data_IF_252565844063
#
_entry.id   IF_252565844063
#
_cell.length_a   1.000
_cell.length_b   1.000
_cell.length_c   1.000
_cell.angle_alpha   90.00
_cell.angle_beta   90.00
_cell.angle_gamma   90.00
#
_symmetry.space_group_name_H-M   'P 1'
#
loop_
_entity.id
_entity.type
_entity.pdbx_description
1 polymer ?
#
# COMPACT_ATOMS: atom_id res chain seq x y z
N UNK A 1 18.30 -6.54 39.80
CA UNK A 1 19.44 -7.04 39.39
C UNK A 1 20.01 -8.27 38.40
N UNK A 2 20.36 -8.40 37.13
CA UNK A 2 20.31 -9.35 36.16
C UNK A 2 21.15 -10.00 36.56
N UNK A 3 20.91 -11.51 36.42
CA UNK A 3 21.61 -12.78 36.95
C UNK A 3 22.97 -12.68 36.06
N UNK A 4 24.04 -13.08 36.90
CA UNK A 4 25.18 -12.66 36.39
C UNK A 4 25.09 -13.88 34.88
N UNK A 5 24.69 -15.18 35.15
CA UNK A 5 24.01 -15.88 33.51
C UNK A 5 23.33 -15.37 32.56
N UNK A 6 22.59 -14.33 32.36
CA UNK A 6 22.11 -13.76 31.46
C UNK A 6 23.03 -12.64 30.76
N UNK A 7 24.39 -11.86 31.49
CA UNK A 7 24.75 -11.35 31.43
C UNK A 7 25.77 -11.94 30.33
N UNK A 8 26.55 -12.83 30.75
CA UNK A 8 27.19 -14.04 30.14
C UNK A 8 26.57 -14.21 28.42
N UNK A 9 25.07 -14.74 28.53
CA UNK A 9 24.11 -15.10 27.61
C UNK A 9 24.62 -13.87 26.45
N UNK A 10 24.05 -12.47 26.95
CA UNK A 10 23.60 -11.45 26.29
C UNK A 10 25.75 -10.93 25.65
N UNK A 11 26.76 -11.29 26.30
CA UNK A 11 27.55 -10.77 25.35
C UNK A 11 27.88 -11.95 24.11
N UNK A 12 28.11 -13.16 24.32
CA UNK A 12 27.74 -14.02 23.49
C UNK A 12 26.45 -13.70 21.96
N UNK A 13 25.61 -13.21 22.18
CA UNK A 13 24.46 -12.70 20.91
C UNK A 13 25.24 -11.92 20.65
N UNK A 14 25.89 -10.62 21.46
CA UNK A 14 26.93 -9.45 20.43
C UNK A 14 28.14 -9.91 19.83
N UNK A 15 28.38 -10.74 20.32
CA UNK A 15 29.83 -11.18 19.88
C UNK A 15 29.47 -11.67 18.27
N UNK A 16 28.18 -13.03 18.35
CA UNK A 16 27.68 -13.36 16.98
C UNK A 16 27.30 -12.24 16.38
N UNK A 17 26.49 -11.30 16.37
CA UNK A 17 26.08 -10.17 15.90
C UNK A 17 27.04 -9.76 15.15
N UNK A 18 28.46 -8.97 15.95
CA UNK A 18 29.42 -8.54 15.54
C UNK A 18 30.21 -9.25 14.51
N UNK A 19 30.61 -10.45 14.68
CA UNK A 19 30.90 -11.12 13.18
C UNK A 19 30.71 -11.57 12.10
N UNK A 20 28.76 -11.67 12.40
CA UNK A 20 27.83 -11.69 11.00
C UNK A 20 27.83 -10.54 10.60
N UNK A 21 27.74 -8.71 11.69
CA UNK A 21 27.71 -7.64 10.89
C UNK A 21 29.60 -7.60 10.17
N UNK A 22 30.72 -7.90 10.54
CA UNK A 22 32.08 -7.76 10.38
C UNK A 22 31.94 -8.74 8.84
N UNK A 23 31.45 -9.73 8.57
CA UNK A 23 30.75 -10.77 7.34
C UNK A 23 30.42 -10.00 6.13
N UNK A 24 29.03 -9.52 6.48
CA UNK A 24 28.58 -8.36 5.84
C UNK A 24 29.09 -7.11 5.08
N UNK A 25 29.93 -6.45 6.06
CA UNK A 25 30.61 -5.32 5.75
C UNK A 25 32.35 -6.06 4.48
N UNK A 26 32.80 -7.09 5.76
CA UNK A 26 33.98 -7.25 4.15
C UNK A 26 33.05 -7.74 3.04
N UNK A 27 32.05 -8.20 2.79
CA UNK A 27 31.24 -8.73 1.32
C UNK A 27 30.94 -7.54 0.59
N UNK A 28 30.28 -6.39 1.24
CA UNK A 28 30.05 -4.96 1.19
C UNK A 28 31.72 -4.34 0.52
N UNK A 29 32.81 -4.13 1.23
CA UNK A 29 33.85 -3.88 0.76
C UNK A 29 34.56 -4.36 -0.08
N UNK A 30 34.69 -5.71 -0.08
CA UNK A 30 35.37 -6.65 -1.28
C UNK A 30 34.69 -6.45 -2.74
N UNK A 31 33.41 -6.63 -2.30
CA UNK A 31 32.42 -6.64 -4.05
C UNK A 31 33.20 -5.34 -4.76
N UNK A 32 33.44 -3.93 -3.73
CA UNK A 32 33.90 -2.82 -4.04
C UNK A 32 35.19 -2.67 -4.56
N UNK A 33 35.97 -3.53 -4.47
CA UNK A 33 37.19 -3.05 -3.70
C UNK A 33 38.53 -3.73 -5.00
N UNK A 34 37.99 -4.44 -6.10
CA UNK A 34 38.69 -5.36 -6.92
C UNK A 34 38.89 -4.60 -8.18
N UNK A 35 39.65 -3.70 -8.59
CA UNK A 35 40.53 -4.05 -9.42
C UNK A 35 41.12 -1.77 -9.70
N UNK A 36 42.74 -2.18 -8.90
CA UNK A 36 43.40 -1.14 -9.34
C UNK A 36 44.21 -1.21 -10.76
N UNK A 37 44.10 -0.38 -11.05
CA UNK A 37 44.89 -0.05 -12.68
C UNK A 37 46.84 -0.34 -12.50
N UNK A 38 46.49 -1.46 -13.14
CA UNK A 38 48.14 -1.94 -13.31
C UNK A 38 48.92 -0.58 -14.67
N UNK A 39 49.36 0.44 -14.33
CA UNK A 39 50.20 1.46 -15.11
C UNK A 39 51.49 0.61 -16.28
N UNK A 40 51.32 0.31 -17.23
CA UNK A 40 52.90 0.53 -18.08
C UNK A 40 52.19 1.44 -19.31
N UNK A 41 52.35 2.05 -19.32
CA UNK A 41 53.46 3.19 -20.42
C UNK A 41 53.68 2.83 -21.60
N UNK A 42 53.04 3.96 -22.64
CA UNK A 42 53.34 3.63 -24.05
C UNK A 42 54.96 4.16 -23.89
N UNK A 43 55.61 3.53 -25.20
CA UNK A 43 57.08 4.01 -25.89
C UNK A 43 57.30 3.31 -26.72
N UNK A 44 56.92 3.35 -28.16
CA UNK A 44 57.71 3.53 -29.17
C UNK A 44 58.30 2.07 -29.75
N UNK A 45 58.26 2.05 -31.19
CA UNK A 45 59.13 2.48 -31.94
C UNK A 45 58.92 1.49 -33.56
N UNK A 46 57.94 1.95 -34.43
CA UNK A 46 58.43 1.92 -35.89
C UNK A 46 58.09 0.04 -36.46
N UNK A 47 57.54 0.65 -38.17
CA UNK A 47 57.79 0.06 -39.30
C UNK A 47 57.78 -1.36 -39.59
N UNK A 48 57.24 -1.95 -40.20
CA UNK A 48 56.67 -1.55 -41.96
C UNK A 48 56.09 -2.70 -42.51
N UNK A 49 55.33 -2.08 -43.85
CA UNK A 49 54.91 -2.78 -44.77
C UNK A 49 54.50 -4.56 -44.77
N UNK A 50 53.12 -4.52 -45.00
CA UNK A 50 53.39 -5.17 -46.57
C UNK A 50 51.68 -6.04 -47.20
N UNK A 51 50.67 -5.76 -47.74
CA UNK A 51 49.82 -6.57 -48.79
C UNK A 51 48.33 -7.30 -48.38
N UNK A 52 47.71 -6.34 -49.01
CA UNK A 52 46.26 -6.70 -50.06
C UNK A 52 45.99 -8.33 -49.84
N UNK A 53 44.34 -8.20 -49.31
CA UNK A 53 43.72 -9.00 -50.29
C UNK A 53 43.30 -10.14 -49.81
N UNK A 54 42.54 -10.78 -49.24
CA UNK A 54 40.60 -11.44 -50.03
C UNK A 54 40.59 -12.42 -49.45
N UNK A 55 39.35 -12.01 -48.76
CA UNK A 55 37.86 -13.30 -49.38
C UNK A 55 37.96 -14.13 -48.14
N UNK A 56 37.10 -14.70 -47.29
CA UNK A 56 36.15 -15.35 -47.19
C UNK A 56 36.36 -16.17 -45.60
N UNK A 57 35.53 -15.60 -44.95
CA UNK A 57 35.12 -16.13 -43.43
C UNK A 57 34.65 -15.75 -43.14
N UNK A 58 33.16 -15.86 -41.45
CA UNK A 58 33.52 -14.42 -40.87
C UNK A 58 31.94 -13.44 -41.21
N UNK A 59 30.89 -14.29 -42.11
CA UNK A 59 29.57 -13.95 -41.48
C UNK A 59 28.50 -15.28 -41.29
N UNK A 60 29.00 -15.67 -40.18
CA UNK A 60 28.35 -16.29 -39.76
C UNK A 60 28.18 -16.60 -38.18
N UNK A 61 28.49 -15.33 -37.32
CA UNK A 61 27.77 -14.93 -36.18
C UNK A 61 26.57 -14.82 -35.82
N UNK A 62 25.87 -15.94 -35.61
CA UNK A 62 24.76 -16.30 -34.58
C UNK A 62 23.58 -15.65 -35.16
N UNK A 63 22.91 -16.02 -35.97
CA UNK A 63 21.37 -16.08 -36.52
C UNK A 63 21.09 -16.78 -35.35
N UNK A 64 21.02 -17.06 -34.22
CA UNK A 64 20.21 -17.58 -33.18
C UNK A 64 18.57 -17.35 -33.32
N UNK A 65 17.76 -17.95 -33.65
CA UNK A 65 16.65 -18.45 -34.12
C UNK A 65 15.79 -17.38 -33.57
N UNK A 66 15.45 -16.09 -33.57
CA UNK A 66 14.15 -14.90 -33.31
C UNK A 66 12.70 -15.84 -33.14
N UNK A 67 12.92 -16.57 -32.18
CA UNK A 67 11.34 -17.24 -31.64
C UNK A 67 10.76 -15.77 -31.34
N UNK A 68 9.78 -15.53 -32.09
CA UNK A 68 9.34 -14.04 -31.81
C UNK A 68 8.62 -14.12 -30.90
N UNK A 69 9.02 -13.36 -29.61
CA UNK A 69 8.84 -13.15 -28.16
C UNK A 69 7.15 -13.42 -27.86
N UNK A 70 6.36 -12.62 -29.19
CA UNK A 70 4.93 -12.72 -29.06
C UNK A 70 4.39 -14.19 -29.10
N UNK A 71 4.92 -14.81 -29.58
CA UNK A 71 4.26 -16.24 -29.78
C UNK A 71 4.30 -17.04 -27.85
N UNK A 72 5.70 -17.03 -27.61
CA UNK A 72 5.08 -16.84 -26.19
C UNK A 72 3.48 -17.32 -25.10
N UNK A 73 2.90 -16.47 -26.36
CA UNK A 73 1.46 -15.87 -25.88
C UNK A 73 0.14 -16.95 -26.34
N UNK A 74 1.29 -17.24 -27.40
CA UNK A 74 0.03 -17.96 -28.42
C UNK A 74 -0.56 -19.64 -27.38
N UNK A 75 -1.57 -19.83 -27.46
CA UNK A 75 -2.35 -20.91 -26.57
C UNK A 75 -2.28 -20.87 -25.08
N UNK A 76 -2.06 -19.57 -24.76
CA UNK A 76 -2.31 -19.66 -23.34
C UNK A 76 -3.56 -19.48 -22.35
N UNK A 77 -3.85 -19.81 -21.78
CA UNK A 77 -5.35 -19.69 -21.02
C UNK A 77 -5.74 -18.36 -20.08
N UNK A 78 -4.12 -18.45 -19.62
CA UNK A 78 -4.64 -17.52 -18.19
C UNK A 78 -3.10 -17.02 -18.17
N UNK A 79 -2.97 -15.80 -17.69
CA UNK A 79 -1.49 -14.99 -17.10
C UNK A 79 -1.64 -14.76 -15.86
N UNK A 80 -0.40 -14.76 -15.15
CA UNK A 80 -0.60 -14.44 -13.80
C UNK A 80 0.38 -12.98 -13.85
N UNK A 81 -0.15 -12.11 -12.57
CA UNK A 81 0.91 -10.88 -12.89
C UNK A 81 0.73 -10.40 -11.35
N UNK A 82 2.16 -10.20 -11.44
CA UNK A 82 2.52 -9.59 -9.80
C UNK A 82 3.49 -7.83 -9.82
N UNK A 83 3.23 -7.44 -8.97
CA UNK A 83 3.52 -6.37 -9.15
C UNK A 83 4.54 -5.80 -7.94
N UNK A 84 5.65 -5.90 -7.86
CA UNK A 84 7.21 -5.72 -7.26
C UNK A 84 6.40 -4.90 -5.96
N UNK A 85 6.24 -3.88 -6.31
CA UNK A 85 6.36 -2.57 -4.98
C UNK A 85 5.26 -2.82 -3.95
N UNK A 86 3.93 -3.42 -4.39
CA UNK A 86 3.32 -3.67 -3.54
C UNK A 86 3.58 -5.55 -3.16
N UNK A 87 4.28 -6.41 -3.87
CA UNK A 87 4.76 -8.05 -3.41
C UNK A 87 3.66 -8.85 -2.63
N UNK A 88 2.49 -8.00 -2.46
CA UNK A 88 1.15 -9.15 -1.36
C UNK A 88 0.57 -10.10 -2.49
N UNK A 89 0.07 -9.91 -3.69
CA UNK A 89 -0.43 -11.32 -4.32
C UNK A 89 -0.40 -11.69 -5.72
N UNK A 90 -0.13 -12.60 -6.08
CA UNK A 90 -0.27 -12.97 -7.70
C UNK A 90 -1.67 -12.81 -7.84
N UNK A 91 -1.73 -12.35 -8.99
CA UNK A 91 -3.09 -12.07 -9.44
C UNK A 91 -2.91 -13.48 -10.77
N UNK A 92 -4.25 -13.93 -11.20
CA UNK A 92 -4.26 -14.62 -12.48
C UNK A 92 -5.52 -14.24 -12.95
N UNK A 93 -5.09 -13.73 -14.39
CA UNK A 93 -6.19 -12.96 -15.19
C UNK A 93 -6.15 -13.83 -16.15
N UNK A 94 -7.78 -14.09 -16.99
CA UNK A 94 -8.29 -15.12 -17.96
C UNK A 94 -8.67 -13.56 -19.42
N UNK A 95 -9.49 -14.44 -20.14
CA UNK A 95 -10.84 -13.72 -21.00
C UNK A 95 -10.33 -12.38 -21.62
N UNK A 96 -11.02 -11.22 -21.27
CA UNK A 96 -11.31 -10.13 -21.54
C UNK A 96 -9.78 -9.43 -21.40
N UNK A 97 -9.37 -9.64 -19.97
CA UNK A 97 -8.73 -8.50 -19.55
C UNK A 97 -7.35 -9.29 -19.92
N UNK A 98 -7.15 -10.30 -20.15
CA UNK A 98 -5.88 -11.49 -20.78
C UNK A 98 -5.86 -11.04 -22.29
N UNK A 99 -6.89 -10.64 -22.86
CA UNK A 99 -6.47 -10.17 -24.27
C UNK A 99 -5.80 -9.31 -24.37
N UNK A 100 -6.65 -7.79 -23.55
CA UNK A 100 -6.09 -6.52 -23.85
C UNK A 100 -4.71 -6.79 -23.31
N UNK A 101 -4.12 -7.53 -22.42
CA UNK A 101 -2.42 -7.39 -21.73
C UNK A 101 -1.60 -7.45 -22.92
N UNK A 102 -1.98 -9.09 -23.79
CA UNK A 102 -1.51 -9.93 -24.31
C UNK A 102 -1.84 -8.84 -25.74
N UNK A 103 -2.74 -8.23 -26.28
CA UNK A 103 -2.58 -7.31 -27.27
C UNK A 103 -1.66 -6.28 -27.27
N UNK A 104 -1.72 -5.56 -26.20
CA UNK A 104 -0.58 -4.31 -25.92
C UNK A 104 0.65 -4.87 -25.97
N UNK A 105 1.11 -6.31 -25.55
CA UNK A 105 2.16 -6.82 -25.30
C UNK A 105 3.05 -6.94 -26.44
N UNK A 106 2.21 -7.71 -27.20
CA UNK A 106 2.19 -7.92 -28.75
C UNK A 106 2.68 -6.51 -29.54
N UNK A 107 1.96 -5.43 -29.67
CA UNK A 107 2.37 -3.81 -30.13
C UNK A 107 3.74 -3.14 -29.64
N UNK A 108 4.05 -3.88 -28.22
CA UNK A 108 5.35 -3.24 -28.18
C UNK A 108 6.00 -3.10 -28.91
N UNK A 109 6.85 -2.40 -29.27
CA UNK A 109 8.34 -2.19 -30.18
C UNK A 109 9.44 -2.70 -29.34
N UNK A 110 9.84 -3.94 -29.25
CA UNK A 110 10.99 -4.24 -28.82
C UNK A 110 12.08 -4.60 -29.45
N UNK A 111 13.29 -3.73 -29.35
CA UNK A 111 14.64 -3.69 -29.40
C UNK A 111 15.29 -4.31 -28.53
N UNK A 112 15.95 -5.55 -29.31
CA UNK A 112 16.96 -6.29 -28.53
C UNK A 112 18.36 -5.87 -27.92
N UNK A 113 18.95 -5.97 -26.94
CA UNK A 113 19.78 -5.23 -25.79
C UNK A 113 20.24 -6.11 -25.36
N UNK A 114 21.88 -6.01 -25.17
CA UNK A 114 22.75 -6.45 -24.28
C UNK A 114 22.78 -6.61 -23.08
N UNK A 115 23.48 -7.78 -22.18
CA UNK A 115 22.89 -7.72 -21.14
C UNK A 115 24.28 -6.74 -20.46
N UNK A 116 25.13 -6.39 -21.20
CA UNK A 116 25.98 -5.55 -20.64
C UNK A 116 25.34 -3.68 -20.82
N UNK A 117 24.43 -3.51 -21.85
CA UNK A 117 23.42 -1.84 -21.66
C UNK A 117 22.71 -2.38 -20.67
N UNK A 118 22.41 -3.55 -20.89
CA UNK A 118 21.10 -3.62 -19.69
C UNK A 118 21.56 -2.62 -17.71
N UNK A 119 22.76 -3.75 -17.49
CA UNK A 119 23.34 -3.64 -16.46
C UNK A 119 24.11 -2.66 -16.37
N UNK A 120 24.46 -1.66 -17.43
CA UNK A 120 24.88 -0.32 -17.19
C UNK A 120 23.68 1.06 -17.28
N UNK A 121 22.22 0.41 -16.87
CA UNK A 121 21.07 1.19 -16.65
C UNK A 121 20.25 0.70 -15.51
N UNK A 122 20.35 -0.68 -15.06
CA UNK A 122 19.71 -1.33 -14.16
C UNK A 122 20.73 -1.91 -13.38
N UNK A 123 20.61 -1.14 -12.20
CA UNK A 123 21.30 -1.47 -11.20
C UNK A 123 20.93 -2.46 -10.37
N UNK A 124 19.71 -2.85 -9.83
CA UNK A 124 19.15 -3.77 -9.74
C UNK A 124 18.31 -4.74 -10.22
N UNK A 125 19.04 -6.60 -11.10
CA UNK A 125 17.81 -7.10 -11.87
C UNK A 125 16.55 -7.61 -11.20
N UNK A 126 16.54 -7.39 -9.60
CA UNK A 126 15.54 -7.74 -9.39
C UNK A 126 14.67 -6.85 -8.78
N UNK A 127 14.74 -5.46 -9.13
CA UNK A 127 14.08 -4.28 -8.62
C UNK A 127 13.07 -4.11 -9.91
N UNK A 128 12.19 -4.42 -10.71
CA UNK A 128 11.16 -4.31 -11.15
C UNK A 128 9.64 -3.89 -11.05
N UNK A 129 9.08 -3.31 -11.82
CA UNK A 129 7.68 -2.80 -11.46
C UNK A 129 6.63 -3.90 -11.43
N UNK A 130 6.49 -4.63 -12.87
CA UNK A 130 5.96 -5.46 -12.70
C UNK A 130 6.32 -6.94 -13.51
N UNK A 131 6.00 -8.09 -12.87
CA UNK A 131 6.00 -9.18 -13.77
C UNK A 131 5.34 -10.34 -14.33
N UNK A 132 4.70 -10.05 -15.84
CA UNK A 132 4.14 -11.22 -16.01
C UNK A 132 4.64 -12.77 -16.21
N UNK A 133 3.81 -13.65 -15.65
CA UNK A 133 4.37 -15.14 -15.21
C UNK A 133 3.50 -16.05 -16.18
N UNK A 134 3.60 -16.46 -17.14
CA UNK A 134 3.14 -17.58 -18.11
C UNK A 134 3.79 -19.04 -17.57
N UNK A 135 2.81 -19.46 -16.60
CA UNK A 135 3.43 -20.48 -15.62
C UNK A 135 3.22 -21.78 -16.67
N UNK A 136 2.14 -22.13 -17.64
CA UNK A 136 2.44 -23.47 -18.65
C UNK A 136 3.67 -23.33 -19.16
N UNK A 137 4.14 -22.76 -19.59
CA UNK A 137 5.62 -21.78 -20.68
C UNK A 137 6.97 -22.42 -19.68
N UNK A 138 6.98 -21.99 -18.02
CA UNK A 138 7.38 -21.50 -17.11
C UNK A 138 8.71 -20.90 -17.60
N UNK A 139 7.86 -19.31 -18.16
CA UNK A 139 8.49 -17.94 -18.74
C UNK A 139 8.02 -16.45 -18.23
N UNK A 140 8.49 -16.22 -17.79
CA UNK A 140 8.97 -14.53 -16.51
C UNK A 140 9.02 -13.40 -17.73
N UNK A 141 8.14 -12.56 -17.59
CA UNK A 141 8.27 -10.69 -18.20
C UNK A 141 8.37 -9.98 -17.25
N UNK A 142 9.68 -9.75 -16.83
CA UNK A 142 9.88 -8.50 -15.82
C UNK A 142 10.51 -7.16 -16.76
N UNK A 143 9.21 -6.27 -16.23
CA UNK A 143 9.20 -4.46 -16.94
C UNK A 143 9.65 -3.89 -15.55
N UNK A 144 10.93 -2.99 -16.60
CA UNK A 144 11.73 -2.28 -15.68
C UNK A 144 11.14 -0.23 -15.97
N UNK A 145 10.31 -0.46 -15.74
CA UNK A 145 10.12 1.06 -16.01
C UNK A 145 10.44 2.38 -16.49
N UNK A 146 11.55 2.62 -15.24
CA UNK A 146 12.40 3.61 -15.25
C UNK A 146 13.21 3.67 -16.42
N UNK A 147 14.24 2.74 -16.38
CA UNK A 147 14.93 2.28 -17.59
C UNK A 147 14.42 1.33 -18.37
N UNK A 148 13.42 1.52 -19.38
CA UNK A 148 13.04 1.45 -20.13
C UNK A 148 13.41 0.07 -20.60
N UNK A 149 13.29 -1.11 -20.12
CA UNK A 149 13.57 -2.57 -20.12
C UNK A 149 12.39 -3.46 -19.90
N UNK A 150 12.87 -4.85 -20.67
CA UNK A 150 11.77 -5.67 -20.40
C UNK A 150 13.06 -6.74 -20.72
N UNK A 151 12.76 -8.10 -19.58
CA UNK A 151 13.71 -8.85 -19.03
C UNK A 151 12.70 -10.26 -19.67
N UNK A 152 12.90 -10.99 -20.52
CA UNK A 152 11.91 -11.99 -20.63
C UNK A 152 13.16 -13.78 -20.27
N UNK A 153 12.77 -14.47 -19.53
CA UNK A 153 13.47 -15.57 -18.72
C UNK A 153 12.53 -16.77 -19.13
N UNK A 154 13.07 -17.18 -19.77
CA UNK A 154 12.52 -19.26 -20.17
C UNK A 154 13.05 -19.93 -18.90
N UNK A 155 12.39 -20.34 -17.67
CA UNK A 155 13.26 -21.19 -16.94
C UNK A 155 13.28 -22.59 -17.13
N UNK A 156 14.50 -23.25 -17.01
CA UNK A 156 14.84 -24.43 -17.92
C UNK A 156 15.21 -24.97 -16.38
N UNK A 157 15.30 -26.56 -17.00
CA UNK A 157 16.06 -27.65 -15.81
C UNK A 157 16.99 -27.55 -16.30
N UNK A 158 18.07 -26.84 -16.65
CA UNK A 158 19.81 -27.09 -16.96
C UNK A 158 19.94 -25.44 -16.57
N UNK A 159 19.84 -24.69 -17.26
CA UNK A 159 20.27 -23.33 -17.61
C UNK A 159 18.89 -22.37 -18.20
N UNK A 160 18.85 -21.12 -17.61
CA UNK A 160 17.74 -19.75 -17.99
C UNK A 160 17.82 -19.43 -19.36
N UNK A 161 17.11 -19.06 -19.87
CA UNK A 161 17.23 -18.40 -21.25
C UNK A 161 16.81 -17.20 -20.86
N UNK A 162 17.92 -16.15 -21.07
CA UNK A 162 17.06 -15.27 -20.46
C UNK A 162 17.71 -13.50 -22.10
N UNK A 163 17.01 -13.34 -22.50
CA UNK A 163 16.46 -12.28 -23.69
C UNK A 163 16.01 -10.75 -23.09
N UNK A 164 16.44 -9.64 -23.65
CA UNK A 164 16.66 -8.33 -23.22
C UNK A 164 16.26 -7.74 -23.92
N UNK A 165 15.06 -6.96 -23.48
CA UNK A 165 14.81 -5.98 -24.88
C UNK A 165 14.58 -4.12 -24.10
N UNK A 166 15.38 -3.47 -25.13
CA UNK A 166 14.96 -2.37 -24.98
C UNK A 166 13.67 -1.62 -25.25
N UNK A 167 12.60 -0.87 -24.52
CA UNK A 167 11.14 -0.47 -24.97
C UNK A 167 11.47 1.35 -25.27
N UNK A 168 10.17 1.31 -25.88
CA UNK A 168 10.10 3.11 -26.01
C UNK A 168 9.81 3.54 -24.44
N UNK A 169 9.87 4.46 -24.10
CA UNK A 169 9.71 5.20 -22.92
C UNK A 169 7.69 5.36 -22.85
N UNK A 170 7.42 5.97 -23.66
CA UNK A 170 5.76 6.33 -23.83
C UNK A 170 5.36 4.88 -23.75
N UNK A 171 5.53 3.93 -24.59
CA UNK A 171 4.85 2.62 -24.92
C UNK A 171 5.09 1.63 -23.80
N UNK A 172 6.29 1.00 -22.91
CA UNK A 172 6.29 0.99 -21.32
C UNK A 172 5.36 1.07 -20.28
N UNK A 173 5.00 3.02 -20.36
CA UNK A 173 4.64 3.46 -19.27
C UNK A 173 2.79 3.21 -19.92
N UNK A 174 2.86 3.39 -21.08
CA UNK A 174 1.13 3.03 -21.51
C UNK A 174 0.84 1.19 -20.99
N UNK A 175 1.88 0.46 -21.20
CA UNK A 175 1.74 -1.08 -20.75
C UNK A 175 1.65 -0.76 -19.40
N UNK A 176 2.70 -0.71 -18.45
CA UNK A 176 2.59 -0.57 -17.40
C UNK A 176 1.10 -0.26 -17.09
N UNK A 177 0.53 1.03 -17.11
CA UNK A 177 -0.57 1.58 -16.87
C UNK A 177 -1.83 -0.19 -16.94
N UNK A 178 -1.51 -0.33 -18.09
CA UNK A 178 -2.21 -1.65 -18.84
C UNK A 178 -2.22 -2.63 -17.98
N UNK A 179 -1.11 -3.26 -17.34
CA UNK A 179 -0.96 -4.03 -16.69
C UNK A 179 -1.63 -3.92 -14.89
N UNK A 180 -1.26 -2.74 -14.80
CA UNK A 180 -1.79 -1.97 -12.89
C UNK A 180 -3.42 -2.22 -13.24
N UNK A 181 -4.43 -1.92 -14.37
CA UNK A 181 -5.30 -2.20 -14.28
C UNK A 181 -6.19 -3.66 -14.64
N UNK A 182 -4.96 -4.21 -14.56
CA UNK A 182 -5.61 -5.84 -14.88
C UNK A 182 -5.03 -6.42 -13.53
N UNK A 183 -4.11 -5.61 -13.23
CA UNK A 183 -4.04 -6.40 -11.69
C UNK A 183 -4.73 -5.75 -10.37
N UNK A 184 -5.29 -4.60 -10.76
CA UNK A 184 -6.18 -4.08 -9.53
C UNK A 184 -7.75 -4.81 -9.66
N UNK A 185 -7.67 -5.38 -11.12
CA UNK A 185 -9.38 -5.73 -11.57
C UNK A 185 -9.49 -7.21 -10.74
N UNK A 186 -7.91 -7.73 -11.22
CA UNK A 186 -7.58 -9.42 -10.36
C UNK A 186 -7.68 -9.38 -9.07
N UNK A 187 -7.02 -8.03 -8.44
CA UNK A 187 -7.27 -8.07 -7.45
C UNK A 187 -8.67 -8.15 -6.43
N UNK A 188 -9.61 -7.09 -6.98
CA UNK A 188 -10.90 -7.15 -6.79
C UNK A 188 -11.56 -8.39 -6.77
N UNK A 189 -11.35 -8.82 -8.24
CA UNK A 189 -12.20 -10.33 -8.53
C UNK A 189 -11.48 -11.31 -7.88
N UNK A 190 -10.46 -11.45 -7.02
CA UNK A 190 -10.17 -12.37 -6.06
C UNK A 190 -11.15 -12.52 -4.37
N UNK A 191 -11.18 -10.87 -4.31
CA UNK A 191 -12.05 -10.92 -3.21
C UNK A 191 -12.97 -10.99 -3.14
N UNK A 192 -13.60 -10.55 -3.94
CA UNK A 192 -14.97 -10.24 -4.33
C UNK A 192 -16.20 -11.56 -5.09
N UNK A 193 -15.05 -12.46 -5.78
CA UNK A 193 -15.39 -13.61 -6.62
C UNK A 193 -14.85 -15.50 -5.34
N UNK A 194 -15.44 -15.99 -5.28
CA UNK A 194 -17.46 -16.81 -6.17
C UNK A 194 -18.55 -15.37 -5.35
N UNK A 195 -19.01 -14.88 -5.69
CA UNK A 195 -19.88 -13.80 -5.37
C UNK A 195 -20.56 -14.20 -4.01
N UNK A 196 -20.70 -13.66 -2.49
CA UNK A 196 -20.60 -14.22 -1.41
C UNK A 196 -22.22 -14.41 -1.06
N UNK A 197 -22.55 -15.04 -0.37
CA UNK A 197 -24.04 -15.49 0.04
C UNK A 197 -24.36 -13.85 0.84
N UNK A 198 -23.74 -13.64 2.08
CA UNK A 198 -24.17 -12.59 2.80
C UNK A 198 -23.53 -11.92 2.92
N UNK A 199 -23.54 -10.07 2.39
CA UNK A 199 -22.87 -8.92 2.66
C UNK A 199 -23.82 -8.01 3.45
N UNK A 200 -23.06 -7.32 4.47
CA UNK A 200 -23.76 -6.33 5.27
C UNK A 200 -22.60 -5.08 5.06
N UNK A 201 -23.75 -3.67 5.38
CA UNK A 201 -22.76 -2.58 5.34
C UNK A 201 -23.66 -1.88 6.71
N UNK A 202 -22.17 -1.27 7.38
CA UNK A 202 -22.31 -0.58 9.07
C UNK A 202 -22.10 0.15 8.97
N UNK A 203 -22.83 1.35 9.36
CA UNK A 203 -22.51 2.72 9.64
C UNK A 203 -22.26 2.65 11.02
N UNK A 204 -20.72 2.55 11.60
CA UNK A 204 -20.86 2.15 13.08
C UNK A 204 -21.21 3.39 13.79
N UNK A 205 -20.78 4.48 13.72
CA UNK A 205 -21.31 5.75 14.89
C UNK A 205 -22.59 5.91 15.05
N UNK A 206 -23.80 4.90 13.95
CA UNK A 206 -25.11 5.29 14.16
C UNK A 206 -25.67 3.91 14.78
N UNK A 207 -24.36 3.11 14.68
CA UNK A 207 -24.93 1.45 15.37
C UNK A 207 -26.22 0.84 14.26
N UNK A 208 -26.19 1.29 13.04
CA UNK A 208 -27.25 1.07 11.76
C UNK A 208 -26.37 -0.06 11.12
N UNK A 209 -27.13 -1.17 10.89
CA UNK A 209 -27.03 -2.08 10.04
C UNK A 209 -27.73 -2.51 8.82
N UNK A 210 -27.27 -2.76 7.46
CA UNK A 210 -27.87 -3.25 6.34
C UNK A 210 -27.43 -4.39 5.80
N UNK A 211 -28.56 -5.48 5.87
CA UNK A 211 -28.32 -6.19 5.31
C UNK A 211 -28.27 -6.77 3.61
N UNK A 212 -27.85 -6.78 3.18
CA UNK A 212 -27.48 -7.02 1.13
C UNK A 212 -28.45 -7.75 0.66
N UNK A 213 -29.60 -7.73 -0.05
CA UNK A 213 -30.48 -8.46 -0.46
C UNK A 213 -29.59 -9.36 -1.84
N UNK A 214 -30.03 -11.00 -1.78
CA UNK A 214 -29.24 -11.79 -3.05
C UNK A 214 -29.48 -11.06 -4.13
N UNK A 215 -30.34 -10.60 -4.51
CA UNK A 215 -30.11 -9.79 -5.71
C UNK A 215 -29.85 -8.31 -5.77
N UNK A 216 -29.30 -7.67 -4.91
CA UNK A 216 -28.70 -6.95 -4.87
C UNK A 216 -27.76 -6.63 -5.04
N UNK A 217 -26.44 -8.03 -4.46
CA UNK A 217 -25.58 -8.16 -4.25
C UNK A 217 -24.61 -8.10 -5.78
N UNK A 218 -24.60 -8.32 -6.57
CA UNK A 218 -23.76 -8.86 -8.17
C UNK A 218 -24.14 -7.10 -8.08
N UNK A 219 -25.02 -6.07 -8.04
CA UNK A 219 -25.28 -4.51 -8.21
C UNK A 219 -24.07 -4.12 -7.49
N UNK A 220 -24.11 -4.45 -6.02
CA UNK A 220 -22.87 -4.05 -5.61
C UNK A 220 -21.65 -4.19 -5.63
N UNK A 221 -21.31 -5.56 -6.18
CA UNK A 221 -19.84 -6.26 -6.17
C UNK A 221 -19.77 -5.30 -7.55
N UNK A 222 -20.14 -4.99 -8.59
CA UNK A 222 -20.15 -4.13 -9.78
C UNK A 222 -19.54 -2.50 -9.17
N UNK A 223 -20.16 -2.13 -8.62
CA UNK A 223 -19.49 -1.22 -7.89
C UNK A 223 -18.45 -0.91 -7.05
N UNK A 224 -17.97 -2.03 -6.53
CA UNK A 224 -16.28 -1.79 -6.35
C UNK A 224 -15.04 -2.00 -7.52
N UNK A 225 -14.07 -1.04 -7.48
CA UNK A 225 -13.37 -0.88 -8.60
C UNK A 225 -12.42 0.06 -7.79
N UNK A 226 -10.83 -0.82 -7.73
CA UNK A 226 -9.39 -0.19 -6.91
C UNK A 226 -9.18 0.71 -7.98
N UNK A 227 -8.62 1.73 -7.74
CA UNK A 227 -8.25 2.52 -8.82
C UNK A 227 -6.57 2.94 -8.78
N UNK A 228 -6.26 2.80 -7.31
CA UNK A 228 -4.87 3.25 -6.75
C UNK A 228 -4.65 1.90 -5.68
N UNK A 229 -3.76 1.60 -5.52
CA UNK A 229 -2.70 1.14 -4.10
C UNK A 229 -1.96 2.28 -3.60
N UNK A 230 -2.23 2.59 -2.28
CA UNK A 230 -1.63 3.74 -1.35
C UNK A 230 -0.77 3.85 -0.61
N UNK A 231 0.28 3.97 -0.38
CA UNK A 231 1.07 3.95 0.86
C UNK A 231 0.51 4.04 2.10
N UNK A 232 1.26 3.77 3.48
CA UNK A 232 -0.01 3.78 4.17
C UNK A 232 0.49 5.07 5.38
N UNK A 233 2.37 5.70 5.21
CA UNK A 233 2.74 6.85 5.34
C UNK A 233 1.94 8.33 4.40
N UNK A 234 1.29 8.16 3.41
CA UNK A 234 1.05 9.03 2.52
C UNK A 234 -0.87 9.02 3.19
N UNK A 235 -1.04 8.24 3.83
CA UNK A 235 -2.52 8.19 4.65
C UNK A 235 -3.11 8.70 5.53
N UNK A 236 -1.92 8.64 6.64
CA UNK A 236 -1.79 9.00 7.72
C UNK A 236 -2.46 10.24 8.08
N UNK A 237 -2.97 10.91 8.73
CA UNK A 237 -4.09 11.89 9.23
C UNK A 237 -5.45 12.15 8.25
N UNK A 238 -5.48 11.07 7.48
CA UNK A 238 -7.05 10.95 6.28
C UNK A 238 -8.19 11.06 6.98
N UNK A 239 -9.05 12.39 7.31
CA UNK A 239 -9.95 11.96 8.46
C UNK A 239 -11.29 10.59 8.05
N UNK A 240 -11.99 9.75 8.46
CA UNK A 240 -13.14 9.09 8.27
C UNK A 240 -14.31 9.75 8.17
N UNK A 241 -14.71 10.48 6.94
CA UNK A 241 -16.18 10.59 6.83
C UNK A 241 -17.29 10.40 8.01
N UNK A 242 -18.49 11.27 8.34
CA UNK A 242 -19.30 10.61 9.15
C UNK A 242 -20.78 9.93 7.92
N UNK A 243 -21.07 8.89 8.69
CA UNK A 243 -20.64 7.96 9.55
C UNK A 243 -19.29 7.37 9.28
N UNK A 244 -18.94 6.45 9.95
CA UNK A 244 -17.74 5.60 9.68
C UNK A 244 -18.25 3.75 9.32
N UNK A 245 -18.16 4.49 7.74
CA UNK A 245 -18.85 3.20 6.65
C UNK A 245 -17.97 1.74 6.69
N UNK A 246 -18.41 0.50 7.19
CA UNK A 246 -17.81 -1.02 6.89
C UNK A 246 -18.85 -1.72 5.45
N UNK A 247 -18.14 -2.01 4.93
CA UNK A 247 -18.51 -3.28 4.63
C UNK A 247 -18.34 -4.90 5.05
N UNK A 248 -19.31 -5.46 5.43
CA UNK A 248 -18.66 -7.11 5.77
C UNK A 248 -19.11 -7.89 4.93
N UNK A 249 -18.55 -8.97 3.96
CA UNK A 249 -18.87 -9.73 3.53
C UNK A 249 -18.31 -11.35 4.30
N UNK A 250 -19.30 -11.91 4.70
CA UNK A 250 -19.57 -13.22 4.66
C UNK A 250 -18.97 -14.02 4.16
N UNK A 251 -18.05 -14.75 4.28
CA UNK A 251 -17.17 -16.33 3.98
C UNK A 251 -16.95 -16.98 5.10
N UNK A 252 -16.05 -18.09 4.90
CA UNK A 252 -15.42 -19.02 5.43
C UNK A 252 -14.65 -18.12 7.00
N UNK A 253 -13.88 -16.85 6.33
CA UNK A 253 -13.90 -15.82 7.20
C UNK A 253 -14.48 -14.61 6.23
N UNK A 254 -14.18 -13.42 7.49
CA UNK A 254 -14.74 -12.10 7.10
C UNK A 254 -14.19 -11.53 7.07
N UNK A 255 -14.36 -10.74 5.76
CA UNK A 255 -13.98 -9.58 5.11
C UNK A 255 -14.32 -7.81 5.18
N UNK A 256 -13.82 -7.07 5.58
CA UNK A 256 -14.03 -6.01 6.18
C UNK A 256 -13.41 -5.12 5.30
N UNK A 257 -13.83 -4.09 4.71
CA UNK A 257 -13.67 -3.23 3.60
C UNK A 257 -14.27 -1.87 4.67
N UNK A 258 -13.08 -1.18 4.90
CA UNK A 258 -13.39 0.36 5.28
C UNK A 258 -13.50 1.31 4.71
N UNK A 259 -14.90 1.85 4.74
CA UNK A 259 -14.29 3.24 3.52
C UNK A 259 -14.50 4.27 5.07
N UNK A 260 -13.33 4.86 4.30
CA UNK A 260 -13.04 5.98 4.89
C UNK A 260 -13.73 7.45 4.32
N UNK A 261 -13.46 7.49 3.31
CA UNK A 261 -14.32 8.79 3.21
C UNK A 261 -14.92 8.32 1.47
N UNK A 262 -15.50 9.40 0.38
CA UNK A 262 -15.55 8.84 -0.75
C UNK A 262 -14.83 8.39 -1.80
N UNK A 263 -13.53 8.40 -1.49
CA UNK A 263 -12.22 8.41 -2.26
C UNK A 263 -11.60 6.88 -1.85
N UNK A 264 -11.02 7.00 -0.46
CA UNK A 264 -9.88 6.10 0.04
C UNK A 264 -10.82 4.73 1.04
N UNK A 265 -10.38 3.84 0.69
CA UNK A 265 -11.09 2.32 1.33
C UNK A 265 -9.74 1.62 1.79
N UNK A 266 -9.98 0.99 3.56
CA UNK A 266 -9.36 0.19 3.87
C UNK A 266 -9.79 -1.24 3.24
N UNK A 267 -9.08 -2.10 2.71
CA UNK A 267 -9.37 -3.49 2.88
C UNK A 267 -8.76 -4.83 3.80
N UNK A 268 -9.38 -5.46 4.43
CA UNK A 268 -8.85 -6.34 5.33
C UNK A 268 -9.38 -7.45 5.61
N UNK A 269 -8.47 -7.76 4.73
CA UNK A 269 -9.08 -9.92 4.58
C UNK A 269 -7.45 -11.34 5.17
N UNK A 270 -7.87 -11.86 5.22
CA UNK A 270 -6.85 -13.16 6.06
C UNK A 270 -6.26 -13.17 5.23
N UNK A 271 -5.80 -12.49 3.72
CA UNK A 271 -4.83 -12.73 2.87
C UNK A 271 -4.60 -11.45 2.36
N UNK A 272 -5.37 -10.47 2.98
CA UNK A 272 -5.01 -9.26 2.17
C UNK A 272 -5.19 -7.95 3.43
N UNK A 273 -4.03 -7.06 3.37
CA UNK A 273 -4.23 -6.09 4.29
C UNK A 273 -4.58 -4.68 3.45
N UNK A 274 -4.63 -3.61 2.63
CA UNK A 274 -4.62 -2.88 1.82
C UNK A 274 -5.08 -1.55 1.68
N UNK A 275 -4.51 -0.51 1.72
CA UNK A 275 -5.17 0.93 1.26
C UNK A 275 -5.47 1.30 -0.19
N UNK A 276 -6.26 1.38 -0.61
CA UNK A 276 -6.36 1.67 -1.68
C UNK A 276 -7.71 3.14 -1.59
N UNK A 277 -7.17 3.86 -2.98
CA UNK A 277 -8.63 4.90 -3.98
C UNK A 277 -9.38 3.62 -4.73
N UNK A 278 -10.44 4.23 -4.66
CA UNK A 278 -11.70 3.50 -5.17
C UNK A 278 -12.35 4.79 -5.77
N UNK A 279 -13.87 3.61 -6.87
CA UNK A 279 -14.72 4.78 -7.62
C UNK A 279 -15.89 5.09 -6.66
N UNK A 280 -16.18 6.37 -6.47
CA UNK A 280 -17.29 6.82 -5.71
C UNK A 280 -18.51 6.50 -5.66
N UNK A 281 -18.73 5.49 -6.96
CA UNK A 281 -19.95 4.88 -7.18
C UNK A 281 -20.04 3.87 -6.02
N UNK A 282 -19.23 3.05 -5.27
CA UNK A 282 -19.18 2.65 -4.04
C UNK A 282 -19.86 3.01 -3.07
N UNK A 283 -19.12 4.43 -2.87
CA UNK A 283 -19.69 5.43 -1.63
C UNK A 283 -20.88 5.74 -1.56
N UNK A 284 -21.48 6.22 -2.95
CA UNK A 284 -22.91 6.59 -3.25
C UNK A 284 -23.72 5.69 -3.46
N UNK A 285 -23.58 4.20 -3.50
CA UNK A 285 -24.76 3.27 -3.14
C UNK A 285 -24.73 2.56 -1.88
N UNK A 286 -23.55 2.48 -1.10
CA UNK A 286 -23.51 3.05 0.55
C UNK A 286 -24.41 3.53 0.95
N UNK A 287 -24.01 5.47 0.97
CA UNK A 287 -25.15 6.62 1.29
C UNK A 287 -26.51 5.96 0.95
N UNK A 288 -26.84 5.95 -0.68
CA UNK A 288 -28.28 5.90 -0.42
C UNK A 288 -29.11 4.33 0.16
N UNK A 289 -27.96 3.41 0.60
CA UNK A 289 -28.81 2.06 0.75
C UNK A 289 -28.62 2.59 2.58
N UNK A 290 -27.89 3.47 3.02
CA UNK A 290 -27.87 3.11 4.48
C UNK A 290 -27.42 4.61 5.30
N UNK A 291 -28.55 5.15 4.02
CA UNK A 291 -28.69 7.30 4.71
C UNK A 291 -28.38 7.32 6.05
N UNK A 292 -27.26 7.94 6.76
CA UNK A 292 -27.01 8.53 7.95
C UNK A 292 -26.74 9.86 8.51
N UNK A 293 -27.80 10.58 8.74
CA UNK A 293 -27.28 12.22 9.69
C UNK A 293 -27.48 12.01 10.92
N UNK A 294 -26.65 13.16 11.69
CA UNK A 294 -26.28 13.24 12.83
C UNK A 294 -27.09 14.24 13.32
N UNK A 295 -28.25 13.90 13.53
CA UNK A 295 -29.18 14.34 14.25
C UNK A 295 -29.05 14.68 15.46
N UNK A 296 -28.39 14.75 16.21
CA UNK A 296 -28.18 15.15 18.04
C UNK A 296 -27.70 16.44 18.33
N UNK A 297 -28.31 16.18 19.49
CA UNK A 297 -28.83 18.03 19.93
C UNK A 297 -27.04 19.07 20.35
N UNK A 298 -27.52 20.13 19.81
CA UNK A 298 -25.97 20.66 20.59
C UNK A 298 -25.44 20.47 22.13
N UNK A 299 -26.09 19.96 22.98
CA UNK A 299 -25.64 19.92 24.49
C UNK A 299 -25.05 18.09 24.33
N UNK A 300 -25.27 17.58 23.08
CA UNK A 300 -24.78 15.76 23.30
C UNK A 300 -23.37 15.81 22.88
N UNK A 301 -22.65 14.77 23.55
CA UNK A 301 -21.31 15.08 23.23
C UNK A 301 -21.04 14.23 21.26
N UNK A 302 -22.38 13.68 20.90
CA UNK A 302 -22.31 12.82 19.58
C UNK A 302 -22.74 14.28 18.26
N UNK A 303 -23.02 15.22 18.63
CA UNK A 303 -23.09 16.75 17.93
C UNK A 303 -22.01 17.11 17.75
N UNK A 304 -20.52 16.42 18.43
CA UNK A 304 -19.18 16.77 18.16
C UNK A 304 -18.86 16.19 16.79
N UNK A 305 -19.41 15.37 16.46
CA UNK A 305 -19.19 14.23 15.11
C UNK A 305 -19.22 15.19 13.93
N UNK A 306 -20.14 16.28 14.16
CA UNK A 306 -20.62 17.62 13.30
C UNK A 306 -18.77 18.65 12.63
N UNK A 307 -18.05 18.28 13.69
CA UNK A 307 -16.76 19.19 13.70
C UNK A 307 -15.92 19.49 11.94
N UNK A 308 -16.00 20.43 11.49
CA UNK A 308 -14.90 20.54 10.63
C UNK A 308 -13.69 20.37 10.93
N UNK A 309 -13.62 21.21 12.56
CA UNK A 309 -11.99 21.00 12.98
C UNK A 309 -12.09 21.44 13.76
N UNK A 310 -10.87 20.21 14.45
CA UNK A 310 -10.90 20.40 16.22
C UNK A 310 -9.60 20.85 16.51
N UNK A 311 -9.73 21.97 17.45
CA UNK A 311 -7.89 22.59 17.70
C UNK A 311 -7.75 21.88 19.30
N UNK A 312 -6.62 21.49 19.69
CA UNK A 312 -6.04 20.93 20.91
C UNK A 312 -5.57 21.31 21.45
N UNK A 313 -5.36 22.04 23.09
CA UNK A 313 -4.55 22.85 23.83
C UNK A 313 -4.39 21.86 24.83
N UNK A 314 -2.92 21.46 24.53
CA UNK A 314 -1.91 20.74 25.72
C UNK A 314 -2.02 21.78 26.80
N UNK A 315 -1.96 21.57 27.81
CA UNK A 315 -1.77 22.49 29.12
C UNK A 315 -0.77 22.04 29.59
N UNK A 316 -0.29 20.50 29.65
CA UNK A 316 1.14 20.13 30.12
C UNK A 316 2.50 20.36 29.16
N UNK A 317 1.57 21.13 27.87
CA UNK A 317 3.29 21.22 27.58
C UNK A 317 4.08 20.30 26.88
N UNK A 318 3.35 18.96 26.88
CA UNK A 318 4.11 17.59 26.43
C UNK A 318 3.99 17.49 25.09
N UNK A 319 3.19 18.19 24.21
CA UNK A 319 3.29 18.57 22.90
C UNK A 319 3.20 19.76 21.99
N UNK A 320 3.94 20.22 20.98
CA UNK A 320 3.81 21.13 20.54
C UNK A 320 2.66 21.27 19.16
N UNK A 321 1.33 21.16 19.53
CA UNK A 321 0.22 21.34 18.37
C UNK A 321 0.16 22.29 17.09
N UNK A 322 1.26 23.10 17.40
CA UNK A 322 1.26 24.33 16.62
C UNK A 322 0.97 24.30 15.34
N UNK A 323 0.25 24.70 14.66
CA UNK A 323 -0.10 25.09 13.61
C UNK A 323 -0.90 23.27 12.20
N UNK A 324 -1.26 22.40 12.99
CA UNK A 324 -2.02 21.29 11.82
C UNK A 324 -3.00 20.02 12.88
N UNK A 325 -4.07 20.72 12.29
CA UNK A 325 -5.09 20.09 12.96
C UNK A 325 -6.10 18.29 12.35
N UNK A 326 -5.25 17.53 12.27
CA UNK A 326 -5.59 16.47 11.40
C UNK A 326 -6.48 15.79 11.79
N UNK A 327 -7.54 15.68 12.87
CA UNK A 327 -8.28 15.07 13.77
C UNK A 327 -9.50 14.68 14.11
N UNK A 328 -10.06 16.00 13.08
CA UNK A 328 -11.27 16.65 13.42
C UNK A 328 -12.59 15.69 13.57
N UNK A 329 -12.77 15.02 12.97
CA UNK A 329 -14.09 13.57 13.55
C UNK A 329 -13.55 12.41 14.40
N UNK A 330 -12.21 11.57 14.42
CA UNK A 330 -11.55 10.60 15.57
C UNK A 330 -11.30 10.95 16.55
N UNK A 331 -11.12 12.37 17.06
CA UNK A 331 -11.33 12.97 18.58
C UNK A 331 -12.61 12.52 19.21
N UNK A 332 -13.82 13.54 18.42
CA UNK A 332 -14.97 13.21 18.83
C UNK A 332 -15.52 11.39 18.69
N UNK A 333 -15.27 10.72 18.02
CA UNK A 333 -15.55 9.58 17.75
C UNK A 333 -14.98 8.78 19.32
N UNK A 334 -13.53 8.66 19.48
CA UNK A 334 -13.32 8.33 20.82
C UNK A 334 -13.53 8.58 21.71
N UNK A 335 -13.50 9.99 21.73
CA UNK A 335 -14.55 10.51 23.09
C UNK A 335 -16.04 9.24 23.05
N UNK A 336 -16.43 9.38 22.17
CA UNK A 336 -18.02 8.47 22.48
C UNK A 336 -17.65 7.13 22.29
N UNK A 337 -16.58 6.43 21.90
CA UNK A 337 -16.36 5.42 22.15
C UNK A 337 -16.01 4.86 23.67
N UNK A 338 -15.50 5.54 24.59
CA UNK A 338 -14.78 5.30 26.02
C UNK A 338 -16.67 5.29 26.64
N UNK A 339 -15.82 4.08 27.86
CA UNK A 339 -16.92 4.09 28.65
C UNK A 339 -17.94 5.06 29.65
N UNK A 340 -18.38 5.88 28.79
CA UNK A 340 -18.99 7.32 29.54
C UNK A 340 -19.78 7.04 30.60
N UNK A 341 -19.77 7.32 31.96
CA UNK A 341 -20.84 7.68 32.78
C UNK A 341 -21.20 9.13 32.75
N UNK A 342 -22.84 9.27 32.72
CA UNK A 342 -22.97 10.96 32.59
C UNK A 342 -23.52 11.02 34.10
N UNK A 343 -22.55 11.90 34.76
CA UNK A 343 -23.04 12.46 36.40
C UNK A 343 -23.83 13.36 37.19
N UNK A 344 -25.14 13.38 35.85
CA UNK A 344 -26.08 14.59 36.25
C UNK A 344 -26.76 14.80 37.16
N UNK A 345 -26.60 14.22 38.50
CA UNK A 345 -27.45 14.45 39.53
C UNK A 345 -26.33 15.14 40.47
N UNK A 346 -25.31 14.73 40.43
CA UNK A 346 -24.44 15.58 41.49
C UNK A 346 -23.50 16.94 41.44
N UNK A 347 -24.49 17.88 42.01
CA UNK A 347 -24.40 19.50 41.83
C UNK A 347 -23.04 19.55 43.34
N UNK A 348 -22.06 18.61 43.32
CA UNK A 348 -21.03 18.96 44.15
C UNK A 348 -19.97 17.61 43.82
N UNK A 349 -19.91 17.50 42.67
CA UNK A 349 -18.51 16.64 41.68
C UNK A 349 -17.55 17.83 42.02
N UNK A 350 -16.83 17.61 42.67
CA UNK A 350 -14.96 18.68 42.80
C UNK A 350 -14.36 17.54 42.12
N UNK A 351 -14.25 18.28 40.70
CA UNK A 351 -13.14 17.43 40.05
C UNK A 351 -11.59 17.96 40.42
N UNK A 352 -10.93 16.77 41.43
CA UNK A 352 -9.74 17.26 42.42
C UNK A 352 -8.75 16.75 41.43
N UNK A 353 -9.11 16.82 39.90
CA UNK A 353 -8.15 16.61 39.05
C UNK A 353 -7.49 17.72 37.93
N UNK A 354 -5.98 17.75 37.60
CA UNK A 354 -5.56 19.09 36.57
C UNK A 354 -6.22 18.43 35.51
N UNK A 355 -6.57 19.47 35.05
CA UNK A 355 -7.20 19.78 33.50
C UNK A 355 -5.82 19.58 32.54
N UNK A 356 -5.97 18.41 31.26
CA UNK A 356 -4.91 18.36 30.67
C UNK A 356 -5.09 18.50 29.05
N UNK A 357 -6.16 18.94 28.90
CA UNK A 357 -6.92 19.67 27.23
C UNK A 357 -7.77 20.14 27.27
N UNK A 358 -7.38 21.05 26.48
CA UNK A 358 -9.23 21.76 26.39
C UNK A 358 -9.54 21.58 24.54
N UNK A 359 -9.54 20.72 23.93
CA UNK A 359 -10.53 20.67 22.73
C UNK A 359 -11.68 21.74 22.03
N UNK A 360 -11.35 22.38 21.25
CA UNK A 360 -12.11 23.50 20.20
C UNK A 360 -12.75 23.00 19.62
N UNK A 361 -14.14 21.84 18.92
CA UNK A 361 -14.79 21.75 17.87
C UNK A 361 -15.39 22.97 17.32
N UNK A 362 -14.93 23.05 15.79
CA UNK A 362 -15.45 23.84 14.97
C UNK A 362 -16.81 23.45 14.18
N UNK A 363 -17.52 23.67 14.01
CA UNK A 363 -19.04 23.28 14.19
C UNK A 363 -20.08 24.60 12.99
N UNK A 364 -19.89 24.40 11.78
CA UNK A 364 -20.82 25.95 11.37
C UNK A 364 -20.38 26.90 11.66
N UNK A 365 -19.23 27.37 11.77
CA UNK A 365 -19.06 28.55 12.33
C UNK A 365 -19.13 29.11 13.82
N UNK A 366 -19.49 27.85 14.94
CA UNK A 366 -19.93 27.92 16.37
C UNK A 366 -18.61 26.90 16.63
N UNK A 367 -18.22 27.24 17.80
CA UNK A 367 -16.80 26.75 18.66
C UNK A 367 -17.69 25.99 19.99
N UNK A 368 -17.51 24.59 19.83
CA UNK A 368 -17.90 23.96 21.04
C UNK A 368 -16.55 23.40 21.81
N UNK A 369 -16.51 23.79 22.89
CA UNK A 369 -15.21 23.45 23.75
C UNK A 369 -15.69 21.93 24.89
N UNK A 370 -14.65 21.10 24.76
CA UNK A 370 -14.59 20.18 25.67
C UNK A 370 -13.23 19.91 26.89
N UNK A 371 -13.65 19.71 28.16
CA UNK A 371 -12.16 20.12 29.00
C UNK A 371 -12.22 18.62 29.49
N UNK A 372 -10.83 18.18 29.19
CA UNK A 372 -10.37 16.91 29.36
C UNK A 372 -9.51 17.10 30.57
N UNK A 373 -9.63 16.04 31.50
CA UNK A 373 -8.89 15.60 33.15
C UNK A 373 -8.53 14.06 32.45
N UNK A 374 -7.87 14.01 33.84
CA UNK A 374 -7.24 12.54 33.37
C UNK A 374 -8.50 11.31 33.80
N UNK A 375 -9.81 11.62 34.15
CA UNK A 375 -10.55 10.61 34.34
C UNK A 375 -12.00 11.17 34.03
N UNK A 376 -12.04 13.09 34.15
CA UNK A 376 -13.47 13.10 33.71
C UNK A 376 -13.54 14.00 32.00
N UNK A 377 -15.06 14.07 31.84
CA UNK A 377 -14.78 15.28 30.50
C UNK A 377 -16.09 15.99 30.90
N UNK A 378 -15.96 17.49 30.68
CA UNK A 378 -17.05 18.52 31.01
C UNK A 378 -17.00 18.95 29.42
N UNK A 379 -18.38 19.46 28.74
CA UNK A 379 -18.83 19.27 27.93
C UNK A 379 -19.76 20.74 28.58
N UNK A 380 -19.91 21.31 27.78
CA UNK A 380 -21.10 22.67 28.16
C UNK A 380 -21.37 22.52 29.68
N UNK A 381 -22.33 22.44 30.37
CA UNK A 381 -22.69 21.81 31.78
C UNK A 381 -22.81 20.99 32.30
N UNK A 382 -22.60 19.54 31.33
CA UNK A 382 -22.54 18.49 31.45
C UNK A 382 -21.23 17.87 32.05
N UNK A 383 -20.83 16.41 33.19
CA UNK A 383 -20.13 15.98 33.76
C UNK A 383 -20.07 14.51 32.98
N UNK A 384 -19.07 13.90 32.38
CA UNK A 384 -19.07 12.53 31.96
C UNK A 384 -17.49 11.97 32.96
N UNK A 385 -17.54 10.80 33.86
CA UNK A 385 -16.40 9.82 33.69
C UNK A 385 -16.09 9.12 32.57
N UNK A 386 -14.87 9.19 32.35
CA UNK A 386 -14.58 8.00 31.50
C UNK A 386 -13.11 7.64 32.08
N UNK A 387 -13.19 6.62 32.69
CA UNK A 387 -11.54 5.97 33.26
C UNK A 387 -10.51 6.56 31.82
N UNK A 388 -9.11 6.42 32.21
CA UNK A 388 -8.25 7.12 31.42
C UNK A 388 -8.61 8.08 30.29
N UNK A 389 -9.57 8.41 30.05
CA UNK A 389 -9.84 9.49 29.11
C UNK A 389 -8.93 10.34 28.90
N UNK A 390 -7.86 10.91 29.37
CA UNK A 390 -6.52 11.60 29.07
C UNK A 390 -5.35 10.44 28.01
N UNK A 391 -5.70 9.31 28.67
CA UNK A 391 -4.39 8.13 27.91
C UNK A 391 -5.29 8.06 26.35
N UNK A 392 -6.80 7.89 26.61
CA UNK A 392 -7.24 7.67 25.18
C UNK A 392 -7.06 8.88 24.21
N UNK A 393 -7.38 10.13 24.77
CA UNK A 393 -7.51 11.54 23.56
C UNK A 393 -5.34 11.97 23.00
N UNK A 394 -4.85 11.27 24.09
CA UNK A 394 -3.03 11.52 24.12
C UNK A 394 -2.92 10.26 22.85
N UNK A 395 -3.57 9.22 22.66
CA UNK A 395 -3.31 8.07 21.93
C UNK A 395 -3.34 8.37 20.27
N UNK A 396 -4.54 9.49 20.39
CA UNK A 396 -5.00 9.59 19.17
C UNK A 396 -4.57 10.81 18.27
N UNK A 397 -3.56 11.65 19.09
CA UNK A 397 -2.86 12.44 18.87
C UNK A 397 -1.80 12.24 18.70
N UNK A 398 -0.63 11.04 18.93
CA UNK A 398 0.34 10.73 19.13
C UNK A 398 0.40 9.64 17.70
N UNK A 399 -0.83 9.07 16.82
CA UNK A 399 -0.65 8.66 15.67
C UNK A 399 0.10 9.81 14.69
N UNK A 400 1.67 9.09 14.36
CA UNK A 400 2.26 10.22 13.49
C UNK A 400 2.01 11.45 12.72
#
# INVERSE_FOLDING_TARGET
MVKKENAILFFIVLLILSIFSGAITYRIVVNKGSKRPVLQSDGETENKESINESNIKDIEEHQESDISINSFFDEIENINIKNEAYSLETVNIGGKEKAIVVANFKALQKIRATEKEFRSQVFDSNSYSYIIELSNENINFKFYEDSQYMMAQKVGDLEDEIYIYKLNKKEIENFIKVLENAYLNGLANKILHPLPDKIYINANDENALYVVKNREIEKLISKFKILSIEEIEENIGIPTMYPSYDITIERDYEYKLFLKNDELMVIDTPILYLYCRYDKELWDYVVDKLPQENNSKENELKFLLNADKVFVKDLEGTYDFENSTYYNIELPRQILRSELERLDDQNNIIINEDLRFVLKFYIEEKIKQVWIYDNYILYEDRLYYSKDIKGIIRSVLMIP
#
